data_IF_814159147086
#
_entry.id   IF_814159147086
#
_cell.length_a   1.000
_cell.length_b   1.000
_cell.length_c   1.000
_cell.angle_alpha   90.00
_cell.angle_beta   90.00
_cell.angle_gamma   90.00
#
_symmetry.space_group_name_H-M   'P 1'
#
loop_
_entity.id
_entity.type
_entity.pdbx_description
1 polymer ?
#
# COMPACT_ATOMS: atom_id res chain seq x y z
N UNK A 1 -55.26 -19.43 35.81
CA UNK A 1 -53.71 -19.44 35.84
C UNK A 1 -52.95 -19.07 34.31
N UNK A 2 -53.51 -18.00 33.88
CA UNK A 2 -53.00 -18.14 31.84
C UNK A 2 -52.62 -16.44 31.98
N UNK A 3 -52.16 -15.78 32.62
CA UNK A 3 -51.80 -14.51 32.61
C UNK A 3 -50.68 -14.67 32.38
N UNK A 4 -49.51 -14.97 33.65
CA UNK A 4 -47.77 -14.98 33.52
C UNK A 4 -46.99 -15.43 32.90
N UNK A 5 -47.46 -16.22 31.60
CA UNK A 5 -46.04 -16.84 30.91
C UNK A 5 -46.13 -15.48 29.39
N UNK A 6 -46.77 -14.82 29.09
CA UNK A 6 -47.11 -13.77 28.13
C UNK A 6 -45.83 -12.50 28.44
N UNK A 7 -45.69 -12.41 29.44
CA UNK A 7 -44.98 -11.21 29.81
C UNK A 7 -43.48 -11.55 30.08
N UNK A 8 -43.19 -12.64 30.32
CA UNK A 8 -42.15 -12.84 30.19
C UNK A 8 -40.91 -13.27 28.89
N UNK A 9 -41.63 -13.55 27.88
CA UNK A 9 -41.14 -13.70 26.34
C UNK A 9 -40.90 -12.50 25.85
N UNK A 10 -42.03 -11.60 26.32
CA UNK A 10 -41.49 -10.13 25.61
C UNK A 10 -40.64 -9.75 26.03
N UNK A 11 -40.07 -9.97 27.76
CA UNK A 11 -38.94 -9.05 28.22
C UNK A 11 -37.46 -9.87 27.79
N UNK A 12 -37.64 -10.73 27.09
CA UNK A 12 -36.38 -11.30 26.74
C UNK A 12 -35.82 -11.26 25.45
N UNK A 13 -36.91 -10.73 24.37
CA UNK A 13 -36.69 -10.20 23.34
C UNK A 13 -36.08 -8.97 22.87
N UNK A 14 -36.18 -7.91 24.12
CA UNK A 14 -35.78 -6.90 23.96
C UNK A 14 -33.97 -6.50 24.39
N UNK A 15 -33.92 -7.39 25.12
CA UNK A 15 -32.46 -8.19 25.44
C UNK A 15 -31.19 -8.02 24.19
N UNK A 16 -31.94 -8.47 22.94
CA UNK A 16 -30.68 -8.82 22.14
C UNK A 16 -30.91 -7.32 20.76
N UNK A 17 -31.50 -6.83 20.92
CA UNK A 17 -31.19 -5.34 20.17
C UNK A 17 -30.21 -4.40 20.59
N UNK A 18 -29.70 -4.40 21.74
CA UNK A 18 -28.51 -3.66 21.89
C UNK A 18 -27.17 -4.06 22.06
N UNK A 19 -26.26 -4.46 20.93
CA UNK A 19 -24.98 -4.76 20.09
C UNK A 19 -24.68 -3.66 20.04
N UNK A 20 -23.80 -2.86 20.64
CA UNK A 20 -23.40 -1.70 20.35
C UNK A 20 -22.59 -2.06 18.56
N UNK A 21 -23.24 -1.19 17.68
CA UNK A 21 -22.60 -1.41 16.25
C UNK A 21 -21.26 -1.34 16.65
N UNK A 22 -19.97 -2.02 17.19
CA UNK A 22 -18.68 -1.74 16.56
C UNK A 22 -18.61 -0.62 15.93
N UNK A 23 -17.87 0.74 16.23
CA UNK A 23 -17.84 1.51 15.78
C UNK A 23 -16.96 1.23 14.33
N UNK A 24 -17.36 1.21 12.90
CA UNK A 24 -16.51 0.67 11.98
C UNK A 24 -16.01 1.94 11.65
N UNK A 25 -14.17 1.17 12.07
CA UNK A 25 -13.09 2.55 11.73
C UNK A 25 -12.97 2.82 10.61
N UNK A 26 -13.09 3.97 10.23
CA UNK A 26 -12.99 4.37 8.67
C UNK A 26 -11.82 5.11 8.32
N UNK A 27 -11.41 5.41 6.97
CA UNK A 27 -10.11 6.44 6.99
C UNK A 27 -10.21 7.53 7.63
N UNK A 28 -11.21 7.98 7.40
CA UNK A 28 -11.56 9.59 8.05
C UNK A 28 -11.36 9.90 9.65
N UNK A 29 -11.93 8.58 10.03
CA UNK A 29 -12.00 8.44 11.71
C UNK A 29 -10.68 7.94 12.64
N UNK A 30 -9.94 8.45 11.85
CA UNK A 30 -8.28 7.58 12.34
C UNK A 30 -7.45 8.82 12.56
N UNK A 31 -8.41 10.25 13.11
CA UNK A 31 -7.54 11.09 13.50
C UNK A 31 -7.28 10.78 15.29
N UNK A 32 -6.87 11.97 15.72
CA UNK A 32 -6.45 12.51 17.47
C UNK A 32 -7.16 14.09 17.67
N UNK A 33 -6.93 14.84 18.59
CA UNK A 33 -7.72 15.97 18.61
C UNK A 33 -6.51 17.29 18.44
N UNK A 34 -5.00 16.48 17.96
CA UNK A 34 -4.21 17.24 17.11
C UNK A 34 -3.79 16.62 15.99
N UNK A 35 -4.67 15.72 15.46
CA UNK A 35 -4.09 15.10 13.65
C UNK A 35 -5.56 15.29 12.86
N UNK A 36 -5.67 15.71 12.02
CA UNK A 36 -6.74 15.36 11.06
C UNK A 36 -6.26 14.63 9.87
N UNK A 37 -6.96 13.43 9.36
CA UNK A 37 -6.80 12.78 8.09
C UNK A 37 -7.66 13.75 7.29
N UNK A 38 -6.91 14.17 6.62
CA UNK A 38 -7.42 14.89 5.36
C UNK A 38 -7.21 14.48 3.77
N UNK A 39 -7.10 12.98 3.37
CA UNK A 39 -7.28 12.22 2.32
C UNK A 39 -6.55 10.90 2.73
N UNK A 40 -7.23 9.78 2.09
CA UNK A 40 -7.24 8.54 1.97
C UNK A 40 -7.45 8.08 0.63
N UNK A 41 -6.37 6.64 0.38
CA UNK A 41 -6.04 6.76 -1.00
C UNK A 41 -6.56 4.55 -0.84
N UNK A 42 -7.07 4.18 -1.61
CA UNK A 42 -7.09 2.84 -1.10
C UNK A 42 -6.34 1.90 -2.02
N UNK A 43 -5.24 1.56 -1.57
CA UNK A 43 -4.04 0.74 -2.38
C UNK A 43 -4.58 -0.94 -2.27
N UNK A 44 -5.89 -1.37 -2.02
CA UNK A 44 -6.10 -2.76 -1.80
C UNK A 44 -6.43 -3.30 -0.26
N UNK A 45 -6.45 -4.46 -0.08
CA UNK A 45 -6.48 -5.24 0.74
C UNK A 45 -5.70 -5.19 2.12
N UNK A 46 -5.32 -5.16 3.06
CA UNK A 46 -4.86 -5.62 4.54
C UNK A 46 -3.82 -6.37 3.58
N UNK A 47 -2.08 -5.88 4.47
CA UNK A 47 -0.98 -6.66 3.98
C UNK A 47 -0.48 -5.82 2.52
N UNK A 48 -1.28 -4.77 1.85
CA UNK A 48 -0.78 -4.55 0.64
C UNK A 48 0.26 -3.51 0.45
N UNK A 49 0.63 -2.75 1.31
CA UNK A 49 1.69 -1.92 1.58
C UNK A 49 3.09 -2.57 2.41
N UNK A 50 4.57 -2.46 1.78
CA UNK A 50 5.50 -2.76 2.67
C UNK A 50 6.05 -1.60 3.03
N UNK A 51 6.80 -0.64 2.63
CA UNK A 51 7.11 0.79 2.97
C UNK A 51 6.20 1.71 1.93
N UNK A 52 6.94 2.64 2.41
CA UNK A 52 6.07 3.95 1.66
C UNK A 52 7.49 5.05 2.21
N UNK A 53 8.10 5.93 0.98
CA UNK A 53 8.93 6.82 1.30
C UNK A 53 8.14 8.26 0.38
N UNK A 54 8.55 9.47 1.01
CA UNK A 54 8.26 10.38 0.67
C UNK A 54 9.13 11.61 0.01
N UNK A 55 8.80 12.05 -0.87
CA UNK A 55 9.67 13.16 -1.62
C UNK A 55 9.61 14.46 -0.34
N UNK A 56 10.89 14.90 0.05
CA UNK A 56 11.16 16.19 0.87
C UNK A 56 11.24 17.70 0.45
N UNK A 57 11.18 17.23 -1.09
CA UNK A 57 10.93 18.43 -2.12
C UNK A 57 9.46 19.13 -2.09
N UNK A 58 8.96 20.28 -1.29
CA UNK A 58 7.42 20.79 -1.82
C UNK A 58 7.20 20.91 -3.28
N UNK A 59 7.80 21.19 -4.02
CA UNK A 59 7.65 21.16 -5.81
C UNK A 59 7.53 19.79 -6.18
N UNK A 60 8.19 18.94 -5.45
CA UNK A 60 7.65 17.41 -6.09
C UNK A 60 6.90 16.42 -5.05
N UNK A 61 5.27 16.60 -5.08
CA UNK A 61 4.45 16.26 -3.84
C UNK A 61 4.54 15.02 -4.31
N UNK A 62 4.94 13.85 -3.83
CA UNK A 62 5.04 12.46 -4.51
C UNK A 62 5.26 11.91 -3.17
N UNK A 63 4.80 10.64 -3.33
CA UNK A 63 5.01 9.71 -1.86
C UNK A 63 4.95 8.21 -3.28
N UNK A 64 5.86 7.46 -2.37
CA UNK A 64 6.67 6.09 -3.22
C UNK A 64 6.22 4.81 -2.29
N UNK A 65 5.18 3.99 -2.85
CA UNK A 65 4.67 2.91 -2.02
C UNK A 65 4.70 1.84 -2.61
N UNK A 66 6.00 1.13 -1.59
CA UNK A 66 5.94 -0.48 -1.67
C UNK A 66 4.59 -1.12 -1.87
N UNK A 67 4.89 -2.35 -2.97
CA UNK A 67 3.32 -2.75 -2.69
C UNK A 67 3.83 -4.72 -3.04
N UNK A 68 3.31 -5.38 -1.67
CA UNK A 68 3.16 -6.47 -1.89
C UNK A 68 2.00 -7.30 -1.21
N UNK A 69 1.96 -8.19 -1.50
CA UNK A 69 0.52 -9.26 -1.43
C UNK A 69 1.12 -10.66 -0.97
N UNK A 70 0.40 -11.02 0.44
CA UNK A 70 0.93 -12.65 0.68
C UNK A 70 -0.27 -13.42 -0.02
N UNK A 71 -0.97 -13.09 -0.72
CA UNK A 71 -2.04 -13.68 -1.28
C UNK A 71 -1.69 -13.67 -2.66
N UNK A 72 -1.69 -15.00 -3.62
CA UNK A 72 -1.75 -14.84 -5.40
C UNK A 72 -1.73 -13.58 -6.01
N UNK A 73 -3.38 -13.16 -5.58
CA UNK A 73 -3.73 -11.98 -6.44
C UNK A 73 -3.50 -10.89 -5.59
N UNK A 74 -2.96 -9.97 -6.07
CA UNK A 74 -2.23 -8.47 -5.80
C UNK A 74 -1.63 -7.74 -5.68
N UNK A 75 -1.44 -6.16 -6.25
CA UNK A 75 -0.44 -5.88 -6.69
C UNK A 75 1.04 -6.15 -5.94
N UNK A 76 2.05 -6.32 -6.62
CA UNK A 76 3.43 -6.15 -6.20
C UNK A 76 4.00 -5.81 -7.00
N UNK A 77 5.36 -4.88 -6.53
CA UNK A 77 5.52 -3.82 -6.73
C UNK A 77 6.13 -2.09 -6.46
N UNK A 78 5.67 -0.98 -7.01
CA UNK A 78 5.64 0.04 -6.39
C UNK A 78 4.57 0.99 -7.40
N UNK A 79 3.76 1.49 -6.40
CA UNK A 79 3.10 2.35 -6.78
C UNK A 79 3.42 4.29 -6.63
N UNK A 80 3.31 4.92 -7.64
CA UNK A 80 4.04 6.24 -7.57
C UNK A 80 2.37 7.11 -7.13
N UNK A 81 2.38 8.18 -6.11
CA UNK A 81 0.89 8.64 -5.72
C UNK A 81 1.80 10.03 -5.99
N UNK A 82 0.64 10.90 -6.47
CA UNK A 82 0.73 12.60 -6.20
C UNK A 82 -0.38 12.85 -4.99
N UNK A 83 0.73 13.26 -4.88
CA UNK A 83 0.16 14.25 -3.27
C UNK A 83 -0.24 16.14 -3.53
N UNK A 84 0.14 16.52 -4.92
CA UNK A 84 -0.12 17.63 -5.07
C UNK A 84 -1.41 18.12 -4.80
N UNK A 85 -2.56 17.31 -5.06
CA UNK A 85 -3.71 18.24 -3.90
C UNK A 85 -4.13 16.72 -2.38
N UNK A 86 -3.36 17.38 -1.29
CA UNK A 86 -3.10 16.08 -0.60
C UNK A 86 -4.68 15.68 -0.05
N UNK A 87 -6.02 16.09 -0.58
CA UNK A 87 -7.30 15.95 -0.11
C UNK A 87 -7.59 15.04 -1.18
N UNK A 88 -7.43 14.98 -2.17
CA UNK A 88 -7.50 14.15 -3.49
C UNK A 88 -6.20 12.75 -3.77
N UNK A 89 -5.28 12.19 -3.00
CA UNK A 89 -4.69 11.59 -3.49
C UNK A 89 -4.55 10.40 -4.14
N UNK A 90 -3.84 10.46 -5.49
CA UNK A 90 -4.31 9.21 -6.20
C UNK A 90 -3.10 8.90 -7.16
N UNK A 91 -3.13 7.77 -7.51
CA UNK A 91 -1.46 6.76 -8.23
C UNK A 91 -1.76 7.45 -9.68
N UNK A 92 -0.22 7.70 -9.90
CA UNK A 92 -0.09 8.14 -11.27
C UNK A 92 0.87 7.30 -12.15
N UNK A 93 1.54 6.21 -11.45
CA UNK A 93 2.59 5.37 -11.83
C UNK A 93 2.60 3.90 -11.11
N UNK A 94 2.14 3.02 -12.05
CA UNK A 94 2.61 1.37 -11.35
C UNK A 94 3.66 0.85 -12.58
N UNK A 95 4.61 0.55 -10.98
CA UNK A 95 5.73 -0.28 -11.65
C UNK A 95 5.18 -1.73 -11.18
N UNK A 96 5.58 -3.47 -11.74
CA UNK A 96 5.03 -4.24 -11.51
C UNK A 96 6.11 -5.29 -11.70
N UNK A 97 6.06 -5.94 -10.64
CA UNK A 97 7.07 -7.32 -11.36
C UNK A 97 6.50 -7.94 -12.58
N UNK A 98 7.63 -8.29 -13.11
CA UNK A 98 7.35 -9.18 -14.65
C UNK A 98 6.30 -10.35 -14.63
N UNK A 99 7.06 -10.81 -13.26
CA UNK A 99 6.86 -12.57 -13.35
C UNK A 99 5.93 -12.69 -11.68
N UNK A 100 4.63 -12.43 -11.57
CA UNK A 100 3.49 -12.44 -10.52
C UNK A 100 4.18 -14.02 -10.16
N UNK A 101 3.50 -14.91 -10.83
CA UNK A 101 3.74 -15.61 -10.26
C UNK A 101 4.81 -16.50 -9.38
N UNK A 102 6.22 -16.62 -9.97
CA UNK A 102 7.44 -16.75 -9.09
C UNK A 102 7.48 -15.81 -7.75
N UNK A 103 6.79 -14.92 -7.63
CA UNK A 103 7.05 -14.14 -6.89
C UNK A 103 5.58 -14.20 -5.37
N UNK A 104 5.48 -15.26 -5.98
CA UNK A 104 4.41 -15.51 -5.08
C UNK A 104 4.45 -15.02 -3.24
N UNK A 105 3.39 -14.86 -2.30
CA UNK A 105 3.48 -14.04 -0.99
C UNK A 105 4.64 -12.89 -0.89
N UNK A 106 4.92 -12.10 -2.04
CA UNK A 106 5.93 -10.95 -1.79
C UNK A 106 5.59 -10.02 -2.51
N UNK A 107 6.58 -9.29 -2.99
CA UNK A 107 6.92 -7.58 -3.51
C UNK A 107 7.97 -7.24 -3.58
N UNK A 108 7.63 -5.83 -3.34
CA UNK A 108 8.37 -4.23 -3.72
C UNK A 108 7.93 -4.45 -1.46
N UNK A 109 9.38 -4.42 -1.56
CA UNK A 109 9.49 -4.71 0.36
C UNK A 109 10.28 -3.22 0.85
N UNK A 110 10.52 -2.45 0.48
CA UNK A 110 11.71 -1.29 0.63
C UNK A 110 11.81 -0.46 -0.41
N UNK A 111 11.35 1.02 0.00
CA UNK A 111 11.46 2.09 -1.04
C UNK A 111 12.32 3.02 -0.39
N UNK A 112 13.31 3.78 -1.18
CA UNK A 112 14.14 4.88 -0.76
C UNK A 112 14.41 6.02 -1.95
N UNK A 113 14.03 7.15 -2.22
CA UNK A 113 13.94 8.40 -2.98
C UNK A 113 15.32 8.73 -2.94
N UNK A 114 15.90 9.32 -4.31
CA UNK A 114 16.95 10.14 -3.43
C UNK A 114 17.26 11.39 -4.76
N UNK A 115 18.25 12.03 -4.67
CA UNK A 115 18.65 12.50 -5.48
C UNK A 115 20.16 12.56 -6.24
N UNK A 116 20.32 12.65 -7.36
CA UNK A 116 21.82 12.50 -7.63
C UNK A 116 21.58 13.58 -9.31
N UNK A 117 22.86 14.57 -8.85
CA UNK A 117 23.28 15.23 -10.30
C UNK A 117 21.94 15.54 -11.03
N UNK A 118 21.12 15.82 -9.84
CA UNK A 118 20.17 17.50 -10.32
C UNK A 118 18.73 16.02 -10.92
N UNK A 119 19.21 14.84 -10.99
CA UNK A 119 17.82 13.73 -11.37
C UNK A 119 17.28 13.00 -9.79
N UNK A 120 16.10 12.91 -10.13
CA UNK A 120 15.55 11.77 -9.07
C UNK A 120 14.97 10.78 -9.52
N UNK A 121 15.37 9.76 -8.69
CA UNK A 121 15.43 8.79 -8.23
C UNK A 121 14.96 7.45 -7.25
N UNK A 122 14.06 6.77 -7.50
CA UNK A 122 12.81 5.88 -6.48
C UNK A 122 14.29 4.17 -6.63
N UNK A 123 14.63 4.19 -5.42
CA UNK A 123 14.94 2.27 -5.30
C UNK A 123 14.16 1.55 -4.66
N UNK A 124 13.68 0.35 -5.32
CA UNK A 124 12.86 -0.28 -4.84
C UNK A 124 13.50 -1.73 -4.55
N UNK A 125 13.48 -2.43 -3.15
CA UNK A 125 14.06 -3.65 -2.84
C UNK A 125 13.15 -4.40 -3.21
N UNK A 126 13.27 -6.20 -3.91
CA UNK A 126 12.57 -6.79 -4.00
C UNK A 126 12.65 -7.96 -3.25
N UNK A 127 11.55 -8.82 -2.79
CA UNK A 127 11.42 -9.98 -1.81
C UNK A 127 11.03 -11.20 -2.45
N UNK A 128 11.26 -12.40 -2.22
CA UNK A 128 10.31 -13.03 -2.57
C UNK A 128 9.86 -14.35 -1.64
N UNK A 129 8.67 -14.87 -1.93
CA UNK A 129 8.15 -16.10 -1.34
C UNK A 129 8.80 -17.27 -1.68
N UNK A 130 9.69 -17.70 -2.98
CA UNK A 130 10.11 -19.14 -3.02
C UNK A 130 12.01 -18.72 -3.93
N UNK A 131 12.98 -19.81 -3.86
CA UNK A 131 13.93 -19.90 -4.41
C UNK A 131 13.34 -20.47 -5.35
N UNK A 132 14.54 -19.94 -6.91
CA UNK A 132 14.76 -20.11 -8.37
C UNK A 132 15.90 -19.22 -9.09
N UNK A 133 16.75 -19.75 -10.10
CA UNK A 133 17.27 -18.95 -10.80
C UNK A 133 16.54 -17.78 -11.49
N UNK A 134 15.02 -18.15 -12.25
CA UNK A 134 14.65 -16.41 -12.49
C UNK A 134 13.76 -15.93 -11.68
N UNK A 135 13.69 -15.65 -10.21
CA UNK A 135 13.37 -14.77 -9.09
C UNK A 135 14.30 -13.70 -8.96
N UNK A 136 13.41 -12.26 -8.76
CA UNK A 136 14.21 -11.51 -9.05
C UNK A 136 14.55 -10.85 -7.52
N UNK A 137 15.87 -11.17 -7.01
CA UNK A 137 16.27 -10.66 -5.69
C UNK A 137 17.17 -9.88 -6.20
N UNK A 138 16.83 -8.74 -4.87
CA UNK A 138 17.50 -7.52 -5.16
C UNK A 138 17.05 -6.18 -5.47
N UNK A 139 16.80 -5.21 -6.13
CA UNK A 139 16.59 -4.24 -6.00
C UNK A 139 16.08 -3.65 -7.57
N UNK A 140 15.73 -2.82 -7.80
CA UNK A 140 15.27 -2.07 -8.99
C UNK A 140 15.62 0.05 -8.89
N UNK A 141 16.23 0.15 -9.94
CA UNK A 141 16.17 1.44 -9.98
C UNK A 141 15.22 2.41 -10.76
N UNK A 142 14.27 3.58 -10.62
CA UNK A 142 13.37 4.33 -11.49
C UNK A 142 14.39 5.65 -11.90
N UNK A 143 13.91 5.97 -12.66
CA UNK A 143 14.17 7.72 -12.65
C UNK A 143 12.82 8.02 -13.04
N UNK A 144 12.42 8.85 -11.69
CA UNK A 144 11.18 9.26 -11.77
C UNK A 144 11.14 10.88 -11.95
N UNK A 145 12.35 11.74 -12.72
CA UNK A 145 12.93 13.12 -12.89
C UNK A 145 11.48 13.70 -13.27
N UNK A 146 10.23 13.24 -14.61
CA UNK A 146 9.49 14.09 -15.30
C UNK A 146 8.67 13.82 -15.07
N UNK A 147 8.64 13.40 -13.43
CA UNK A 147 7.27 13.15 -12.75
C UNK A 147 6.96 15.10 -12.89
N UNK A 148 5.24 15.08 -13.25
CA UNK A 148 4.62 14.34 -13.24
C UNK A 148 3.98 13.79 -14.17
N UNK A 149 4.52 13.87 -15.58
CA UNK A 149 4.55 12.89 -16.89
C UNK A 149 4.96 11.07 -16.76
N UNK A 150 3.87 10.17 -15.99
CA UNK A 150 4.00 9.39 -15.83
C UNK A 150 4.85 8.29 -17.01
N UNK A 151 4.54 8.86 -18.41
CA UNK A 151 5.30 8.19 -19.45
C UNK A 151 7.00 8.71 -19.48
N UNK A 152 7.59 9.59 -18.72
CA UNK A 152 9.15 9.08 -18.37
C UNK A 152 9.64 8.42 -17.33
N UNK A 153 8.44 7.91 -17.20
CA UNK A 153 9.34 6.92 -15.95
C UNK A 153 10.09 5.77 -16.11
N UNK A 154 11.63 5.11 -16.04
CA UNK A 154 11.39 4.14 -16.80
C UNK A 154 12.80 3.53 -15.47
N UNK A 155 13.03 2.07 -15.53
CA UNK A 155 13.90 1.29 -14.86
C UNK A 155 15.48 2.16 -15.75
N UNK A 156 16.38 2.15 -14.91
CA UNK A 156 17.49 2.53 -15.24
C UNK A 156 19.13 1.58 -14.70
N UNK A 157 18.41 1.09 -13.85
CA UNK A 157 19.67 -0.68 -13.03
C UNK A 157 18.38 -1.15 -12.58
N UNK A 158 19.18 -2.22 -12.54
CA UNK A 158 18.17 -3.44 -11.54
C UNK A 158 19.98 -4.06 -10.89
N UNK A 159 20.00 -4.52 -9.58
CA UNK A 159 20.57 -5.47 -8.94
C UNK A 159 19.97 -6.93 -8.94
N UNK A 160 20.50 -7.34 -9.19
CA UNK A 160 20.19 -9.25 -9.19
C UNK A 160 21.23 -9.65 -7.70
N UNK A 161 20.08 -10.48 -6.98
CA UNK A 161 21.23 -11.10 -5.66
C UNK A 161 22.06 -12.61 -6.55
N UNK A 162 23.28 -12.66 -6.79
CA UNK A 162 23.71 -13.78 -7.46
C UNK A 162 23.28 -14.68 -6.75
N UNK A 163 23.21 -15.82 -7.91
CA UNK A 163 22.70 -17.18 -7.39
C UNK A 163 23.95 -17.64 -6.51
N UNK A 164 23.22 -18.59 -5.25
CA UNK A 164 24.14 -18.78 -4.23
C UNK A 164 24.41 -20.60 -5.16
N UNK A 165 25.46 -20.90 -5.12
CA UNK A 165 25.60 -22.19 -5.59
C UNK A 165 25.40 -23.32 -4.96
#
# INVERSE_FOLDING_TARGET
MKRTTTVLVAMMIVAFAFQPAAAQWTAQDRGSDNIEVIGHIPLGPSLSVADMDLEQEMSRPYAYVARMHYAEAGAKGLDIVSLADPSNPHVIYRWRIENEELHSRTGGMDVKHFKWEGRYYVVQSLQFGGGGPDNDLGAVVLDVTGLPDPDTVHEVARSRAPETP
#
